data_IF_950695556487
#
_entry.id   IF_950695556487
#
_cell.length_a   1.000
_cell.length_b   1.000
_cell.length_c   1.000
_cell.angle_alpha   90.00
_cell.angle_beta   90.00
_cell.angle_gamma   90.00
#
_symmetry.space_group_name_H-M   'P 1'
#
loop_
_entity.id
_entity.type
_entity.pdbx_description
1 polymer ?
#
# COMPACT_ATOMS: atom_id res chain seq x y z
N UNK A 1 -46.99 -13.31 -12.42
CA UNK A 1 -45.71 -13.55 -11.89
C UNK A 1 -45.29 -12.77 -10.42
N UNK A 2 -45.18 -12.57 -9.61
CA UNK A 2 -44.36 -12.05 -8.31
C UNK A 2 -42.87 -12.75 -8.00
N UNK A 3 -42.54 -11.92 -8.39
CA UNK A 3 -40.74 -12.22 -8.22
C UNK A 3 -40.68 -11.56 -7.07
N UNK A 4 -40.51 -12.15 -5.51
CA UNK A 4 -40.27 -11.53 -4.17
C UNK A 4 -38.83 -11.86 -4.14
N UNK A 5 -38.01 -10.29 -4.36
CA UNK A 5 -36.18 -9.65 -3.85
C UNK A 5 -35.82 -10.55 -2.72
N UNK A 6 -35.14 -11.72 -2.33
CA UNK A 6 -34.76 -12.22 -1.37
C UNK A 6 -33.19 -11.06 -1.07
N UNK A 7 -33.39 -9.53 -0.15
CA UNK A 7 -32.02 -9.61 0.37
C UNK A 7 -31.11 -10.39 1.14
N UNK A 8 -30.23 -10.52 0.58
CA UNK A 8 -29.37 -11.62 1.44
C UNK A 8 -28.67 -10.62 2.28
N UNK A 9 -28.41 -11.71 3.65
CA UNK A 9 -27.44 -10.76 4.73
C UNK A 9 -26.19 -10.57 4.05
N UNK A 10 -25.89 -9.47 3.94
CA UNK A 10 -24.59 -8.69 3.64
C UNK A 10 -23.77 -9.15 4.91
N UNK A 11 -22.88 -10.23 4.46
CA UNK A 11 -21.72 -10.72 5.91
C UNK A 11 -21.52 -9.53 5.87
N UNK A 12 -21.04 -8.64 7.30
CA UNK A 12 -20.06 -8.05 7.39
C UNK A 12 -18.30 -8.37 6.89
N UNK A 13 -17.95 -6.86 6.58
CA UNK A 13 -16.53 -7.64 6.06
C UNK A 13 -15.49 -7.36 7.62
N UNK A 14 -15.04 -8.77 7.64
CA UNK A 14 -13.77 -8.45 8.58
C UNK A 14 -13.07 -7.46 8.70
N UNK A 15 -12.59 -6.61 9.83
CA UNK A 15 -11.42 -5.59 9.67
C UNK A 15 -10.14 -6.38 9.83
N UNK A 16 -9.62 -6.34 8.19
CA UNK A 16 -8.40 -7.05 8.25
C UNK A 16 -7.28 -6.30 8.77
N UNK A 17 -7.38 -5.16 8.87
CA UNK A 17 -5.69 -4.61 9.79
C UNK A 17 -6.08 -5.19 11.44
N UNK A 18 -7.03 -5.62 11.83
CA UNK A 18 -7.11 -6.07 13.41
C UNK A 18 -6.80 -7.41 12.88
N UNK A 19 -7.06 -8.33 12.37
CA UNK A 19 -6.37 -9.44 12.26
C UNK A 19 -5.43 -10.19 11.58
N UNK A 20 -4.38 -8.84 10.50
CA UNK A 20 -3.08 -8.85 10.42
C UNK A 20 -2.57 -8.13 11.77
N UNK A 21 -2.95 -7.20 12.47
CA UNK A 21 -2.01 -6.25 13.82
C UNK A 21 -2.14 -7.63 14.72
N UNK A 22 -2.88 -8.94 15.31
CA UNK A 22 -2.98 -9.52 16.56
C UNK A 22 -2.08 -10.44 16.16
N UNK A 23 -2.14 -10.92 14.45
CA UNK A 23 -1.03 -11.71 14.18
C UNK A 23 0.11 -11.56 14.12
N UNK A 24 0.49 -10.00 13.89
CA UNK A 24 1.82 -9.51 13.97
C UNK A 24 2.18 -9.76 15.32
N UNK A 25 1.34 -9.02 16.46
CA UNK A 25 1.39 -9.11 17.53
C UNK A 25 1.94 -10.12 18.19
N UNK A 26 1.46 -11.29 17.80
CA UNK A 26 1.60 -13.07 18.24
C UNK A 26 3.33 -13.37 17.88
N UNK A 27 3.38 -12.64 16.55
CA UNK A 27 4.74 -13.07 15.91
C UNK A 27 5.89 -12.46 16.94
N UNK A 28 5.61 -11.18 17.23
CA UNK A 28 6.79 -10.29 18.02
C UNK A 28 6.95 -10.94 19.51
N UNK A 29 5.74 -11.03 20.03
CA UNK A 29 5.49 -12.01 21.29
C UNK A 29 6.80 -13.38 21.33
N UNK A 30 6.29 -13.92 19.95
CA UNK A 30 7.13 -15.29 19.78
C UNK A 30 8.43 -15.27 19.44
N UNK A 31 8.92 -13.73 18.86
CA UNK A 31 10.53 -13.62 18.92
C UNK A 31 11.21 -13.06 20.04
N UNK A 32 10.38 -12.12 20.91
CA UNK A 32 10.47 -11.51 22.12
C UNK A 32 11.22 -13.05 22.96
N UNK A 33 10.17 -13.87 23.27
CA UNK A 33 10.06 -14.90 24.29
C UNK A 33 11.11 -15.92 23.94
N UNK A 34 12.33 -15.87 22.79
CA UNK A 34 13.15 -17.18 22.24
C UNK A 34 14.27 -16.73 23.07
N UNK A 35 15.03 -17.39 24.38
CA UNK A 35 15.80 -17.58 24.59
C UNK A 35 16.51 -18.80 24.16
N UNK A 36 16.00 -19.44 23.76
CA UNK A 36 16.95 -20.77 22.92
C UNK A 36 15.72 -21.10 21.70
N UNK A 37 15.74 -19.86 20.65
CA UNK A 37 14.46 -21.44 19.74
C UNK A 37 15.51 -21.74 18.50
N UNK A 38 15.44 -23.41 18.44
CA UNK A 38 15.94 -23.64 17.08
C UNK A 38 16.41 -22.58 15.88
N UNK A 39 17.18 -22.38 15.38
CA UNK A 39 17.51 -21.24 14.05
C UNK A 39 16.22 -21.50 13.27
N UNK A 40 15.99 -22.54 12.89
CA UNK A 40 14.91 -22.58 12.27
C UNK A 40 13.55 -22.17 12.27
N UNK A 41 13.22 -22.32 13.28
CA UNK A 41 11.67 -21.47 14.08
C UNK A 41 12.25 -19.93 14.22
N UNK A 42 13.18 -19.12 14.28
CA UNK A 42 13.63 -18.39 14.00
C UNK A 42 13.57 -17.74 13.24
N UNK A 43 13.89 -18.42 11.85
CA UNK A 43 13.63 -17.97 10.41
C UNK A 43 12.36 -17.71 10.42
N UNK A 44 11.61 -18.70 10.60
CA UNK A 44 10.10 -18.96 10.56
C UNK A 44 9.40 -17.60 10.46
N UNK A 45 9.58 -17.53 12.31
CA UNK A 45 9.24 -16.19 12.81
C UNK A 45 9.19 -14.90 12.41
N UNK A 46 10.26 -14.58 11.39
CA UNK A 46 10.75 -13.74 11.16
C UNK A 46 10.19 -13.40 9.75
N UNK A 47 10.46 -14.11 8.93
CA UNK A 47 9.52 -14.97 7.45
C UNK A 47 7.89 -14.33 7.93
N UNK A 48 7.28 -14.78 9.21
CA UNK A 48 6.23 -14.24 9.47
C UNK A 48 6.06 -12.86 10.04
N UNK A 49 6.59 -12.36 10.57
CA UNK A 49 6.61 -11.10 10.82
C UNK A 49 6.74 -9.86 9.93
N UNK A 50 7.44 -10.35 9.13
CA UNK A 50 7.47 -9.82 7.64
C UNK A 50 6.44 -9.96 6.81
N UNK A 51 5.62 -10.81 6.67
CA UNK A 51 4.57 -11.23 5.95
C UNK A 51 3.53 -10.46 6.74
N UNK A 52 3.45 -10.66 8.08
CA UNK A 52 1.97 -9.78 8.52
C UNK A 52 2.20 -8.31 8.97
N UNK A 53 3.50 -7.73 9.00
CA UNK A 53 3.74 -6.49 9.14
C UNK A 53 3.25 -5.90 7.65
N UNK A 54 3.59 -6.48 6.26
CA UNK A 54 3.32 -5.95 5.50
C UNK A 54 1.73 -5.95 4.91
N UNK A 55 1.03 -7.01 5.31
CA UNK A 55 -0.74 -7.32 5.20
C UNK A 55 -0.85 -6.68 6.52
N UNK A 56 -0.36 -6.19 7.43
CA UNK A 56 -1.15 -5.09 7.85
C UNK A 56 -0.84 -3.60 7.82
N UNK A 57 -0.21 -2.92 7.37
CA UNK A 57 -0.18 -1.96 7.05
C UNK A 57 -0.19 -1.66 5.46
N UNK A 58 -1.01 -2.82 4.64
CA UNK A 58 -1.99 -2.38 3.50
C UNK A 58 -3.00 -2.14 3.88
N UNK A 59 -3.30 -2.69 5.00
CA UNK A 59 -4.97 -2.66 5.49
C UNK A 59 -5.44 -1.80 6.44
N UNK A 60 -4.35 -0.66 6.71
CA UNK A 60 -4.04 0.61 7.34
C UNK A 60 -4.93 1.51 6.50
N UNK A 61 -6.18 2.09 7.15
CA UNK A 61 -6.19 3.15 6.73
C UNK A 61 -5.77 4.51 7.01
N UNK A 62 -5.56 5.19 6.64
CA UNK A 62 -4.58 7.02 6.69
C UNK A 62 -5.61 7.81 6.78
N UNK A 63 -6.67 8.11 6.64
CA UNK A 63 -7.90 9.11 6.25
C UNK A 63 -8.25 9.42 7.49
N UNK A 64 -7.94 11.10 7.81
CA UNK A 64 -8.10 11.84 8.79
C UNK A 64 -7.41 11.54 9.98
N UNK A 65 -6.22 11.00 10.09
CA UNK A 65 -4.87 10.76 10.90
C UNK A 65 -4.39 12.49 11.20
N UNK A 66 -3.99 12.63 12.65
CA UNK A 66 -2.88 13.69 12.63
C UNK A 66 -1.38 13.42 12.66
N UNK A 67 -1.28 14.62 12.52
CA UNK A 67 0.86 14.14 12.36
C UNK A 67 1.19 13.46 13.03
N UNK A 68 0.88 13.15 14.64
CA UNK A 68 2.02 12.03 15.45
C UNK A 68 1.34 10.89 15.49
N UNK A 69 0.36 10.53 14.35
CA UNK A 69 -0.27 9.37 14.28
C UNK A 69 -0.01 8.61 12.82
N UNK A 70 0.36 9.55 11.69
CA UNK A 70 0.95 9.13 10.73
C UNK A 70 2.50 9.32 11.17
N UNK A 71 2.95 9.89 11.45
CA UNK A 71 4.69 9.56 11.85
C UNK A 71 4.92 7.71 12.73
N UNK A 72 3.98 7.67 13.32
CA UNK A 72 3.65 6.35 13.86
C UNK A 72 3.96 5.01 12.95
N UNK A 73 2.85 5.21 12.07
CA UNK A 73 3.03 4.59 10.55
C UNK A 73 4.05 4.68 9.83
N UNK A 74 4.73 5.32 9.62
CA UNK A 74 5.82 5.86 9.10
C UNK A 74 7.09 5.16 9.75
N UNK A 75 7.34 5.47 11.25
CA UNK A 75 7.92 4.28 11.78
C UNK A 75 7.71 3.06 11.83
N UNK A 76 6.69 2.15 11.52
CA UNK A 76 6.14 1.07 11.19
C UNK A 76 6.56 1.09 10.04
N UNK A 77 6.22 1.40 8.96
CA UNK A 77 6.63 1.50 8.03
C UNK A 77 8.65 1.05 7.70
N UNK A 78 9.22 1.63 8.33
CA UNK A 78 10.52 2.42 8.44
C UNK A 78 10.90 0.40 9.45
N UNK A 79 10.67 0.46 10.21
CA UNK A 79 10.57 -0.78 10.69
C UNK A 79 10.85 -1.99 10.22
N UNK A 80 9.70 -2.30 9.78
CA UNK A 80 9.37 -3.54 8.64
C UNK A 80 10.16 -3.08 7.07
N UNK A 81 10.44 -2.31 6.27
CA UNK A 81 11.45 -2.41 5.43
C UNK A 81 12.98 -2.64 6.17
N UNK A 82 13.36 -2.39 7.40
CA UNK A 82 14.85 -2.65 8.06
C UNK A 82 14.51 -3.99 8.32
N UNK A 83 13.22 -4.89 8.62
CA UNK A 83 13.75 -6.46 8.67
C UNK A 83 13.44 -6.98 6.95
N UNK A 84 13.29 -6.49 6.36
CA UNK A 84 13.04 -7.06 5.00
C UNK A 84 14.15 -6.86 4.67
N UNK A 85 15.25 -5.99 4.58
CA UNK A 85 16.40 -5.44 3.78
C UNK A 85 17.87 -6.58 4.47
N UNK A 86 17.28 -7.00 5.71
CA UNK A 86 18.63 -8.45 6.08
C UNK A 86 17.73 -9.32 5.94
N UNK A 87 17.02 -9.67 4.66
CA UNK A 87 16.52 -10.82 4.25
C UNK A 87 17.54 -10.63 2.52
N UNK A 88 17.81 -11.93 1.82
CA UNK A 88 18.37 -11.78 0.48
C UNK A 88 16.36 -12.12 -0.31
N UNK A 89 17.03 -11.57 -1.55
CA UNK A 89 16.19 -11.78 -2.25
C UNK A 89 15.48 -13.09 -2.47
N UNK A 90 16.45 -14.58 -2.23
CA UNK A 90 15.95 -15.60 -2.49
C UNK A 90 14.82 -16.05 -0.99
N UNK A 91 15.32 -15.23 -0.50
CA UNK A 91 14.32 -15.77 1.34
C UNK A 91 13.20 -14.48 1.31
N UNK A 92 13.35 -13.36 0.45
CA UNK A 92 12.12 -12.79 0.09
C UNK A 92 10.87 -13.17 -0.97
N UNK A 93 11.40 -13.66 -1.61
CA UNK A 93 10.82 -13.95 -2.71
C UNK A 93 9.78 -15.85 -2.20
N UNK A 94 10.71 -16.32 -1.20
CA UNK A 94 9.75 -17.46 -0.51
C UNK A 94 8.23 -16.75 0.45
N UNK A 95 8.83 -15.49 0.82
CA UNK A 95 7.75 -14.83 1.54
C UNK A 95 6.75 -14.37 0.39
N UNK A 96 7.42 -13.58 -0.55
CA UNK A 96 6.31 -12.98 -1.47
C UNK A 96 6.65 -13.00 -2.63
N UNK A 97 6.39 -13.98 -3.74
CA UNK A 97 6.45 -14.88 -4.67
C UNK A 97 6.48 -13.36 -5.98
N UNK A 98 7.34 -14.38 -6.66
CA UNK A 98 7.25 -12.39 -8.04
C UNK A 98 5.94 -13.32 -8.80
N UNK A 99 5.31 -12.55 -9.44
CA UNK A 99 4.09 -13.00 -10.50
C UNK A 99 4.77 -13.29 -11.71
N UNK A 100 3.88 -14.42 -12.37
CA UNK A 100 4.66 -14.71 -13.17
C UNK A 100 3.39 -15.08 -14.44
N UNK A 101 4.27 -13.04 -14.97
CA UNK A 101 3.45 -12.12 -15.67
C UNK A 101 5.22 -12.20 -16.67
N UNK A 102 4.63 -12.36 -18.07
CA UNK A 102 5.65 -12.08 -19.12
C UNK A 102 5.53 -10.80 -20.36
N UNK A 103 4.05 -10.26 -19.84
CA UNK A 103 3.74 -8.86 -21.59
C UNK A 103 4.68 -7.73 -20.15
N UNK A 104 5.40 -7.70 -19.50
CA UNK A 104 5.46 -6.26 -18.96
C UNK A 104 6.18 -5.05 -20.04
N UNK A 105 6.95 -5.48 -20.62
CA UNK A 105 7.34 -4.19 -22.01
C UNK A 105 6.13 -4.16 -22.79
N UNK A 106 5.31 -5.26 -23.22
CA UNK A 106 3.95 -4.47 -23.81
C UNK A 106 3.40 -3.72 -23.24
N UNK A 107 2.62 -3.84 -22.03
CA UNK A 107 1.71 -2.80 -20.76
C UNK A 107 2.91 -1.74 -20.25
N UNK A 108 4.13 -1.51 -20.16
CA UNK A 108 4.58 -0.55 -19.80
C UNK A 108 4.85 -1.04 -18.21
N UNK A 109 5.04 -2.21 -17.72
CA UNK A 109 4.91 -2.26 -16.81
C UNK A 109 5.78 -3.54 -16.33
N UNK A 110 6.42 -3.67 -14.47
CA UNK A 110 7.62 -4.41 -14.53
C UNK A 110 6.96 -5.86 -14.59
N UNK A 111 8.04 -7.05 -15.27
CA UNK A 111 7.47 -8.47 -15.58
C UNK A 111 8.25 -9.14 -14.41
N UNK A 112 8.16 -10.82 -14.62
CA UNK A 112 8.85 -11.71 -14.07
C UNK A 112 10.45 -11.33 -14.53
N UNK A 113 10.77 -10.93 -15.53
CA UNK A 113 11.71 -11.01 -16.03
C UNK A 113 12.42 -9.56 -15.42
N UNK A 114 11.67 -8.40 -15.88
CA UNK A 114 12.31 -7.35 -15.19
C UNK A 114 12.97 -7.46 -13.61
N UNK A 115 11.98 -7.98 -12.60
CA UNK A 115 12.70 -8.63 -11.43
C UNK A 115 12.82 -9.12 -11.26
N UNK A 116 13.65 -10.18 -11.77
CA UNK A 116 14.52 -11.28 -11.79
C UNK A 116 15.71 -10.97 -12.34
N UNK A 117 16.21 -9.72 -13.47
CA UNK A 117 17.55 -8.99 -13.94
C UNK A 117 17.53 -7.85 -12.52
N UNK A 118 16.59 -7.26 -12.00
CA UNK A 118 16.52 -6.39 -10.98
C UNK A 118 17.51 -7.35 -9.58
N UNK A 119 16.71 -8.19 -9.28
CA UNK A 119 16.78 -9.33 -8.21
C UNK A 119 18.37 -9.69 -8.50
N UNK A 120 19.14 -10.14 -9.71
CA UNK A 120 20.54 -10.78 -10.16
C UNK A 120 21.94 -9.13 -9.77
N UNK A 121 21.38 -8.25 -9.98
CA UNK A 121 22.43 -7.18 -9.85
C UNK A 121 22.76 -6.63 -8.59
N UNK A 122 21.42 -7.32 -7.64
CA UNK A 122 21.55 -6.98 -6.09
C UNK A 122 22.30 -7.96 -5.85
N UNK A 123 21.77 -9.66 -5.74
CA UNK A 123 22.26 -10.62 -5.66
C UNK A 123 21.78 -11.26 -5.01
N UNK A 124 21.30 -12.50 -5.79
CA UNK A 124 20.51 -13.56 -5.07
C UNK A 124 20.15 -13.92 -3.74
N UNK A 125 21.42 -14.59 -3.00
CA UNK A 125 21.76 -14.84 -1.76
C UNK A 125 22.65 -14.01 -0.64
N UNK A 126 22.42 -12.52 -1.03
CA UNK A 126 23.13 -11.12 -0.38
C UNK A 126 21.91 -10.48 0.12
N UNK A 127 21.90 -10.45 1.34
CA UNK A 127 21.31 -9.27 2.60
C UNK A 127 21.16 -8.34 1.37
N UNK A 128 19.64 -7.49 1.13
CA UNK A 128 19.13 -7.07 0.80
C UNK A 128 19.91 -5.32 0.51
N UNK A 129 19.87 -5.29 2.14
CA UNK A 129 20.33 -4.23 2.66
C UNK A 129 20.39 -2.60 2.36
N UNK A 130 20.93 -1.60 2.19
CA UNK A 130 20.53 -0.11 1.67
C UNK A 130 19.52 -0.28 0.71
N UNK A 131 19.74 -1.28 -0.09
CA UNK A 131 19.03 -1.42 -1.62
C UNK A 131 17.35 -1.46 -1.14
N UNK A 132 17.07 -1.36 -0.30
CA UNK A 132 15.74 -1.83 0.26
C UNK A 132 14.54 -1.41 -0.89
N UNK A 133 14.73 -0.03 -0.94
CA UNK A 133 13.26 1.12 -1.40
C UNK A 133 13.69 0.20 -3.25
N UNK A 134 14.69 0.36 -3.62
CA UNK A 134 14.69 -0.13 -5.13
C UNK A 134 14.51 -1.33 -5.43
N UNK A 135 14.59 -2.14 -4.32
CA UNK A 135 14.41 -3.75 -4.49
C UNK A 135 13.02 -3.65 -4.61
N UNK A 136 12.27 -3.10 -3.44
CA UNK A 136 11.02 -3.34 -3.44
C UNK A 136 10.29 -2.47 -4.75
N UNK A 137 10.63 -1.38 -5.24
CA UNK A 137 10.25 -0.63 -6.16
C UNK A 137 9.89 -1.71 -7.59
N UNK A 138 11.35 -2.38 -7.66
CA UNK A 138 10.91 -3.57 -8.53
C UNK A 138 10.77 -4.41 -8.58
N UNK A 139 10.19 -5.03 -7.57
CA UNK A 139 9.93 -6.40 -7.26
C UNK A 139 8.26 -6.49 -7.31
N UNK A 140 8.04 -7.49 -8.75
CA UNK A 140 6.17 -7.08 -9.16
C UNK A 140 5.40 -9.02 -8.50
N UNK A 141 5.33 -8.11 -6.81
CA UNK A 141 4.03 -8.79 -6.55
C UNK A 141 3.21 -7.66 -5.94
N UNK A 142 2.02 -7.95 -5.84
CA UNK A 142 1.07 -6.92 -5.51
C UNK A 142 0.83 -7.05 -3.84
N UNK A 143 0.89 -7.75 -3.28
CA UNK A 143 1.12 -7.02 -1.65
C UNK A 143 2.23 -5.96 -1.73
N UNK A 144 3.66 -6.46 -2.31
CA UNK A 144 4.66 -4.82 -1.78
C UNK A 144 4.68 -4.04 -3.05
N UNK A 145 3.73 -3.92 -3.83
CA UNK A 145 3.67 -2.82 -4.92
C UNK A 145 2.84 -2.11 -3.83
N UNK A 146 1.52 -2.40 -3.23
CA UNK A 146 0.64 -1.83 -2.37
C UNK A 146 1.27 -1.22 -0.87
N UNK A 147 2.39 -2.24 -0.57
CA UNK A 147 3.22 -1.89 0.38
C UNK A 147 3.65 -0.23 -0.43
N UNK A 148 4.58 -0.37 -1.22
CA UNK A 148 5.07 1.14 -1.49
C UNK A 148 4.37 1.94 -2.25
N UNK A 149 3.08 1.98 -2.65
CA UNK A 149 2.25 2.85 -2.87
C UNK A 149 1.62 3.19 -1.54
N UNK A 150 1.17 2.43 -0.43
CA UNK A 150 1.00 3.06 0.82
C UNK A 150 2.14 3.32 1.48
N UNK A 151 3.15 3.68 1.27
CA UNK A 151 4.26 4.33 1.91
C UNK A 151 4.46 5.35 1.19
N UNK A 152 4.19 5.72 0.07
CA UNK A 152 4.76 6.77 -0.54
C UNK A 152 2.89 7.72 -0.34
N UNK A 153 1.97 7.07 -0.36
CA UNK A 153 0.87 7.82 0.36
C UNK A 153 0.77 8.46 1.24
N UNK A 154 1.22 7.80 2.59
CA UNK A 154 1.57 8.39 3.60
C UNK A 154 2.47 9.43 3.73
N UNK A 155 3.54 8.87 3.20
CA UNK A 155 4.47 10.43 3.07
C UNK A 155 3.99 11.50 2.29
N UNK A 156 2.61 11.37 0.85
CA UNK A 156 1.76 12.56 0.94
C UNK A 156 1.36 13.47 1.83
N UNK A 157 0.56 12.44 2.68
CA UNK A 157 -0.63 12.75 3.86
C UNK A 157 0.13 13.72 5.10
N UNK A 158 1.94 13.18 5.31
CA UNK A 158 2.31 13.75 6.22
C UNK A 158 2.81 14.80 5.69
N UNK A 159 3.16 15.21 4.34
CA UNK A 159 3.54 16.97 4.08
C UNK A 159 2.56 17.27 3.50
N UNK A 160 1.11 16.96 3.37
CA UNK A 160 -0.30 17.85 3.36
C UNK A 160 -0.90 18.65 4.63
N UNK A 161 -0.50 17.51 5.50
CA UNK A 161 -0.99 18.03 6.78
C UNK A 161 0.07 19.02 7.44
N UNK A 162 1.59 18.98 7.14
CA UNK A 162 2.35 20.21 6.84
C UNK A 162 2.18 21.68 6.01
N UNK A 163 1.13 21.47 5.45
CA UNK A 163 0.36 22.41 4.45
C UNK A 163 1.73 22.71 3.44
N UNK A 164 2.22 21.41 2.51
CA UNK A 164 2.80 21.29 1.90
C UNK A 164 2.36 20.12 0.36
N UNK A 165 2.73 20.43 -0.49
CA UNK A 165 1.82 19.60 -1.69
C UNK A 165 2.29 18.15 -1.88
N UNK A 166 1.87 16.66 -2.03
CA UNK A 166 2.27 15.62 -1.87
C UNK A 166 3.03 15.35 -3.15
N UNK A 167 3.89 14.26 -3.43
CA UNK A 167 4.56 13.86 -4.02
C UNK A 167 4.17 13.94 -5.13
N UNK A 168 2.81 13.21 -5.52
CA UNK A 168 2.36 13.40 -7.05
C UNK A 168 2.08 14.54 -7.85
N UNK A 169 1.68 15.52 -6.51
CA UNK A 169 1.27 17.03 -6.83
C UNK A 169 2.42 18.03 -7.28
N UNK A 170 3.74 17.69 -6.80
CA UNK A 170 4.98 18.50 -6.80
C UNK A 170 5.19 17.79 -8.41
N UNK A 171 5.65 16.28 -8.38
CA UNK A 171 6.03 15.85 -9.63
C UNK A 171 5.12 16.31 -10.82
N UNK A 172 4.20 16.65 -10.50
CA UNK A 172 3.11 16.94 -11.67
C UNK A 172 3.37 18.36 -12.39
N UNK A 173 3.34 19.45 -11.08
CA UNK A 173 3.93 20.53 -11.06
C UNK A 173 5.31 20.48 -12.02
N UNK A 174 6.01 19.72 -11.66
CA UNK A 174 7.57 19.85 -12.43
C UNK A 174 7.83 19.83 -14.03
N UNK A 175 6.58 18.87 -14.05
CA UNK A 175 6.35 18.23 -15.25
C UNK A 175 4.76 18.87 -16.52
N UNK A 176 5.01 20.39 -15.61
CA UNK A 176 3.79 21.01 -15.97
C UNK A 176 2.64 20.20 -16.34
N UNK A 177 2.27 18.93 -15.67
CA UNK A 177 0.96 18.44 -16.04
C UNK A 177 -0.36 18.87 -15.06
N UNK A 178 -1.02 19.01 -15.61
CA UNK A 178 -2.34 20.08 -14.88
C UNK A 178 -3.12 18.44 -14.08
N UNK A 179 -3.37 18.77 -12.57
CA UNK A 179 -3.64 17.93 -12.05
C UNK A 179 -5.01 18.59 -11.46
N UNK A 180 -6.38 17.53 -10.50
CA UNK A 180 -7.53 18.37 -10.06
C UNK A 180 -7.41 17.32 -8.46
N UNK A 181 -7.55 18.43 -7.69
CA UNK A 181 -7.42 18.29 -6.26
C UNK A 181 -9.61 18.48 -5.68
N UNK A 182 -10.16 17.48 -5.11
CA UNK A 182 -10.85 16.98 -4.35
C UNK A 182 -11.12 17.65 -2.89
N UNK A 183 -11.81 18.58 -3.11
CA UNK A 183 -12.57 19.43 -1.71
C UNK A 183 -14.14 18.78 -1.35
N UNK A 184 -14.38 18.98 -0.20
CA UNK A 184 -15.55 18.34 0.10
C UNK A 184 -15.86 19.30 1.03
N UNK A 185 -16.80 20.20 1.03
CA UNK A 185 -17.54 21.33 1.75
C UNK A 185 -18.19 20.97 3.48
N UNK A 186 -18.30 21.74 4.20
CA UNK A 186 -18.77 21.37 5.29
C UNK A 186 -20.88 20.50 5.34
N UNK A 187 -21.06 20.73 3.68
CA UNK A 187 -22.74 20.21 3.56
C UNK A 187 -22.23 18.72 2.54
N UNK A 188 -20.91 18.15 2.48
CA UNK A 188 -21.05 17.40 2.28
C UNK A 188 -20.85 17.12 0.77
N UNK A 189 -20.78 18.41 -0.49
CA UNK A 189 -20.65 18.81 -1.44
C UNK A 189 -19.26 18.63 -2.02
N UNK A 190 -19.11 18.55 -2.98
CA UNK A 190 -17.66 17.92 -3.94
C UNK A 190 -17.61 18.89 -4.76
N UNK A 191 -16.02 19.05 -5.15
CA UNK A 191 -15.83 20.24 -5.90
C UNK A 191 -14.44 19.94 -6.44
N UNK A 192 -13.65 20.20 -7.64
CA UNK A 192 -12.52 19.77 -8.21
C UNK A 192 -11.95 21.02 -9.07
N UNK A 193 -10.93 21.04 -7.89
CA UNK A 193 -9.95 22.83 -8.44
C UNK A 193 -8.65 22.10 -9.44
N UNK A 194 -8.84 22.91 -10.77
CA UNK A 194 -7.47 22.42 -11.13
C UNK A 194 -6.48 23.00 -10.70
N UNK A 195 -5.16 22.83 -10.97
CA UNK A 195 -3.66 23.04 -10.38
C UNK A 195 -3.41 24.19 -10.80
N UNK A 196 -3.70 24.50 -12.50
CA UNK A 196 -2.91 25.39 -13.14
C UNK A 196 -4.04 27.17 -13.29
N UNK A 197 -5.71 26.24 -13.14
CA UNK A 197 -6.47 27.42 -14.04
C UNK A 197 -6.90 28.23 -12.57
N UNK A 198 -7.06 27.52 -11.56
CA UNK A 198 -7.58 27.62 -10.06
C UNK A 198 -9.15 27.57 -10.67
N UNK A 199 -9.67 26.80 -11.61
CA UNK A 199 -11.14 26.80 -11.54
C UNK A 199 -11.59 25.51 -11.34
N UNK A 200 -12.73 25.73 -10.60
CA UNK A 200 -13.61 24.81 -9.47
C UNK A 200 -15.06 24.46 -10.09
N UNK A 201 -14.74 23.34 -10.15
CA UNK A 201 -15.94 22.72 -10.97
C UNK A 201 -16.89 21.73 -9.81
N UNK A 202 -18.05 21.79 -9.67
CA UNK A 202 -19.04 21.11 -8.72
C UNK A 202 -18.99 19.70 -9.23
N UNK A 203 -18.62 18.28 -8.66
CA UNK A 203 -19.10 17.12 -9.11
C UNK A 203 -20.24 17.02 -9.00
N UNK A 204 -20.83 16.81 -10.24
CA UNK A 204 -22.06 16.07 -10.29
C UNK A 204 -22.24 14.17 -10.13
N UNK A 205 -23.15 13.98 -9.28
CA UNK A 205 -23.15 12.56 -8.99
C UNK A 205 -23.88 11.73 -10.00
N UNK A 206 -23.26 10.93 -10.59
CA UNK A 206 -24.04 9.96 -11.57
C UNK A 206 -25.31 9.71 -10.93
N UNK A 207 -26.36 9.70 -12.21
CA UNK A 207 -27.99 9.59 -11.27
C UNK A 207 -27.52 8.27 -11.78
N UNK A 208 -28.06 7.25 -10.18
CA UNK A 208 -28.03 5.50 -10.28
C UNK A 208 -28.84 5.32 -11.58
N UNK A 209 -28.59 4.56 -12.01
CA UNK A 209 -29.04 3.54 -13.39
C UNK A 209 -30.31 2.96 -13.31
N UNK A 210 -31.11 2.78 -12.20
CA UNK A 210 -32.09 1.92 -11.93
C UNK A 210 -33.14 3.49 -11.28
N UNK A 211 -32.86 4.16 -11.40
CA UNK A 211 -33.48 5.93 -11.75
C UNK A 211 -33.67 6.48 -12.87
N UNK A 212 -35.26 5.71 -13.58
CA UNK A 212 -35.76 6.58 -14.36
C UNK A 212 -36.77 7.63 -14.20
N UNK A 213 -36.27 8.97 -14.85
CA UNK A 213 -36.84 10.04 -14.64
C UNK A 213 -38.20 10.08 -15.61
N UNK A 214 -38.98 10.22 -14.42
CA UNK A 214 -40.44 10.26 -15.23
C UNK A 214 -40.73 11.50 -15.19
N UNK A 215 -41.03 11.37 -17.32
CA UNK A 215 -41.26 12.51 -18.11
C UNK A 215 -42.59 12.91 -17.38
#
# INVERSE_FOLDING_TARGET
MNFKVINGVKRERPNYFDLYFNAFSKCVERLNNSDSLFDELKILEKKRFVYYGVKMLNAKNTDGLNYDELLSIMEAFEFIKGAMSQLSPNEFENIFPIEKKYDGEKNGWKDYFFTKNAIAEIGENTPILEKINDFLWDYQNWDVSHFMVNNMSLISDIRRVQGQKGLMEEFMDENDVPYYTMHTDEKGKQYLENSQTGEVTKVRKAIPRYLHVVK
#
